data_IF_108098796676
#
_entry.id   IF_108098796676
#
_cell.length_a   1.000
_cell.length_b   1.000
_cell.length_c   1.000
_cell.angle_alpha   90.00
_cell.angle_beta   90.00
_cell.angle_gamma   90.00
#
_symmetry.space_group_name_H-M   'P 1'
#
loop_
_entity.id
_entity.type
_entity.pdbx_description
1 polymer ?
#
# COMPACT_ATOMS: atom_id res chain seq x y z
N UNK A 1 0.66 -14.92 69.87
CA UNK A 1 0.43 -13.59 70.34
C UNK A 1 -0.47 -12.57 69.18
N UNK A 2 -1.34 -12.80 68.99
CA UNK A 2 -2.67 -12.11 69.63
C UNK A 2 -2.98 -11.32 68.34
N UNK A 3 -3.98 -11.32 67.63
CA UNK A 3 -5.65 -11.09 68.46
C UNK A 3 -6.03 -9.74 67.49
N UNK A 4 -7.10 -9.93 66.69
CA UNK A 4 -8.30 -9.42 66.59
C UNK A 4 -8.24 -7.93 65.37
N UNK A 5 -9.65 -7.90 65.60
CA UNK A 5 -10.68 -7.32 65.45
C UNK A 5 -11.46 -6.85 64.10
N UNK A 6 -12.21 -7.61 64.00
CA UNK A 6 -13.32 -7.82 62.47
C UNK A 6 -14.58 -6.60 63.71
N UNK A 7 -14.99 -5.74 62.71
CA UNK A 7 -15.96 -5.21 63.30
C UNK A 7 -16.71 -4.92 62.37
N UNK A 8 -18.20 -5.91 62.15
CA UNK A 8 -19.21 -5.33 61.19
C UNK A 8 -20.35 -4.61 62.35
N UNK A 9 -20.76 -3.49 61.22
CA UNK A 9 -21.82 -2.70 61.29
C UNK A 9 -22.88 -2.14 59.89
N UNK A 10 -23.85 -3.18 59.44
CA UNK A 10 -25.67 -2.97 59.99
C UNK A 10 -25.51 -1.45 58.99
N UNK A 11 -26.49 -2.59 57.76
CA UNK A 11 -27.77 -1.99 57.60
C UNK A 11 -28.04 -0.28 57.86
N UNK A 12 -28.50 0.52 57.42
CA UNK A 12 -29.79 1.23 56.85
C UNK A 12 -30.24 1.74 55.91
N UNK A 13 -31.41 0.47 55.82
CA UNK A 13 -32.48 0.78 54.74
C UNK A 13 -33.02 2.21 54.17
N UNK A 14 -33.47 2.97 53.47
CA UNK A 14 -34.06 4.38 53.02
C UNK A 14 -34.35 3.93 51.58
N UNK A 15 -35.52 3.71 52.27
CA UNK A 15 -36.49 4.28 50.79
C UNK A 15 -37.28 5.43 50.67
N UNK A 16 -37.52 6.00 49.44
CA UNK A 16 -37.89 6.95 49.23
C UNK A 16 -38.16 7.48 47.83
N UNK A 17 -39.26 6.93 47.17
CA UNK A 17 -39.85 7.53 46.40
C UNK A 17 -39.91 8.08 45.28
N UNK A 18 -40.22 7.40 44.33
CA UNK A 18 -40.66 7.53 42.84
C UNK A 18 -41.17 8.82 42.60
N UNK A 19 -39.86 9.72 41.60
CA UNK A 19 -41.27 10.72 40.36
C UNK A 19 -40.75 10.19 39.10
N UNK A 20 -41.70 10.04 38.65
CA UNK A 20 -41.87 9.85 37.32
C UNK A 20 -41.96 11.48 36.59
N UNK A 21 -40.56 11.59 35.66
CA UNK A 21 -40.58 12.70 34.99
C UNK A 21 -39.79 12.06 33.62
N UNK A 22 -40.82 11.88 32.88
CA UNK A 22 -40.77 11.63 31.29
C UNK A 22 -40.31 13.04 31.04
N UNK A 23 -38.92 12.99 30.29
CA UNK A 23 -38.55 13.49 28.99
C UNK A 23 -37.98 12.99 28.18
N UNK A 24 -38.82 12.77 27.11
CA UNK A 24 -38.34 12.71 25.67
C UNK A 24 -36.84 13.41 25.49
N UNK A 25 -35.95 12.79 25.46
CA UNK A 25 -34.20 13.08 25.09
C UNK A 25 -34.86 13.00 23.83
N UNK A 26 -34.64 13.83 22.72
CA UNK A 26 -34.29 13.86 21.19
C UNK A 26 -33.11 13.95 21.42
N UNK A 27 -32.65 12.16 21.39
CA UNK A 27 -31.26 11.72 21.20
C UNK A 27 -30.90 12.46 19.24
N UNK A 28 -29.67 13.46 19.29
CA UNK A 28 -29.09 14.04 18.26
C UNK A 28 -28.23 12.65 18.27
N UNK A 29 -28.80 11.85 17.28
CA UNK A 29 -27.60 11.08 16.35
C UNK A 29 -26.85 12.14 16.04
N UNK A 30 -25.26 12.31 16.80
CA UNK A 30 -24.14 12.85 16.24
C UNK A 30 -24.09 11.91 14.79
N UNK A 31 -24.45 11.58 13.88
CA UNK A 31 -23.46 11.51 12.58
C UNK A 31 -21.87 12.25 12.89
N UNK A 32 -21.42 10.89 13.19
CA UNK A 32 -19.53 11.14 13.13
C UNK A 32 -19.68 10.86 11.44
N UNK A 33 -18.94 12.01 11.27
CA UNK A 33 -18.79 12.07 9.48
C UNK A 33 -17.00 10.79 10.07
N UNK A 34 -17.61 9.58 9.75
CA UNK A 34 -16.36 8.70 10.09
C UNK A 34 -15.21 8.93 8.77
N UNK A 35 -13.95 9.44 9.11
CA UNK A 35 -12.90 9.79 8.11
C UNK A 35 -13.07 7.88 7.85
N UNK A 36 -12.79 8.21 6.46
CA UNK A 36 -13.32 7.19 5.08
C UNK A 36 -11.88 6.29 5.67
N UNK A 37 -12.09 5.07 6.73
CA UNK A 37 -11.42 3.89 7.02
C UNK A 37 -11.27 3.08 5.96
N UNK A 38 -10.06 3.13 5.34
CA UNK A 38 -9.73 2.06 4.56
C UNK A 38 -10.37 0.54 5.48
N UNK A 39 -11.25 0.20 4.61
CA UNK A 39 -11.61 -1.43 5.07
C UNK A 39 -10.83 -2.06 5.60
N UNK A 40 -11.25 -3.31 6.32
CA UNK A 40 -10.14 -4.36 7.12
C UNK A 40 -8.99 -4.95 6.02
N UNK A 41 -8.00 -5.04 6.87
CA UNK A 41 -6.81 -5.53 6.23
C UNK A 41 -7.10 -6.51 6.01
N UNK A 42 -6.76 -6.74 4.51
CA UNK A 42 -6.92 -8.56 4.04
C UNK A 42 -5.87 -8.35 2.82
N UNK A 43 -4.88 -9.65 2.88
CA UNK A 43 -3.81 -9.78 1.81
C UNK A 43 -5.02 -9.76 0.22
N UNK A 44 -4.09 -9.62 -0.24
CA UNK A 44 -4.23 -9.73 -2.26
C UNK A 44 -4.34 -10.92 -1.95
N UNK A 45 -5.20 -10.78 -3.52
CA UNK A 45 -4.84 -12.19 -3.92
C UNK A 45 -3.45 -12.64 -4.39
N UNK A 46 -2.92 -14.17 -4.21
CA UNK A 46 -1.50 -14.20 -5.14
C UNK A 46 -1.76 -13.66 -6.54
N UNK A 47 0.02 -13.58 -6.96
CA UNK A 47 -0.45 -12.91 -8.85
C UNK A 47 -0.57 -14.10 -9.55
N UNK A 48 -0.84 -13.77 -10.77
CA UNK A 48 -1.06 -14.96 -11.80
C UNK A 48 0.18 -15.56 -11.96
N UNK A 49 0.34 -16.85 -12.39
CA UNK A 49 1.88 -17.54 -12.69
C UNK A 49 3.01 -16.65 -13.51
N UNK A 50 2.14 -16.44 -14.54
CA UNK A 50 3.41 -15.30 -15.23
C UNK A 50 3.87 -14.06 -14.47
N UNK A 51 3.55 -13.58 -13.33
CA UNK A 51 3.92 -12.83 -12.42
C UNK A 51 4.36 -13.22 -11.30
N UNK A 52 4.17 -14.45 -10.90
CA UNK A 52 4.41 -14.65 -9.52
C UNK A 52 6.36 -14.84 -9.17
N UNK A 53 6.95 -15.44 -10.55
CA UNK A 53 8.06 -15.25 -10.16
C UNK A 53 9.07 -14.33 -10.52
N UNK A 54 8.54 -13.27 -11.00
CA UNK A 54 8.70 -11.27 -10.80
C UNK A 54 9.21 -11.03 -9.74
N UNK A 55 10.32 -10.97 -9.96
CA UNK A 55 11.08 -9.93 -8.48
C UNK A 55 11.82 -8.66 -9.59
N UNK A 56 12.76 -7.53 -7.94
CA UNK A 56 12.74 -6.21 -8.32
C UNK A 56 14.18 -6.98 -8.64
N UNK A 57 14.99 -6.27 -9.34
CA UNK A 57 16.39 -6.39 -9.87
C UNK A 57 17.32 -5.96 -8.20
N UNK A 58 18.21 -6.78 -8.41
CA UNK A 58 19.17 -6.62 -6.84
C UNK A 58 19.55 -5.69 -6.73
N UNK A 59 19.97 -5.24 -5.89
CA UNK A 59 20.30 -4.00 -5.29
C UNK A 59 19.08 -2.64 -5.81
N UNK A 60 18.00 -2.46 -6.21
CA UNK A 60 17.37 -1.65 -6.48
C UNK A 60 16.60 -1.16 -5.23
N UNK A 61 16.75 -2.06 -4.77
CA UNK A 61 15.70 -1.56 -3.17
C UNK A 61 16.89 -0.19 -2.60
N UNK A 62 17.95 -0.37 -2.41
CA UNK A 62 18.85 0.57 -1.93
C UNK A 62 19.08 1.54 -3.05
N UNK A 63 19.21 1.65 -4.29
CA UNK A 63 19.18 2.38 -5.52
C UNK A 63 18.71 3.85 -5.18
N UNK A 64 19.36 4.87 -4.59
CA UNK A 64 18.75 6.01 -5.07
C UNK A 64 17.93 6.56 -6.09
N UNK A 65 18.79 6.51 -7.02
CA UNK A 65 18.78 6.80 -8.42
C UNK A 65 17.29 6.15 -8.77
N UNK A 66 17.08 5.37 -8.78
CA UNK A 66 16.17 4.19 -8.96
C UNK A 66 14.65 4.48 -8.25
N UNK A 67 14.75 4.95 -7.41
CA UNK A 67 14.34 5.21 -6.32
C UNK A 67 13.46 6.66 -6.68
N UNK A 68 14.42 7.85 -7.57
CA UNK A 68 14.12 9.09 -8.13
C UNK A 68 13.43 9.05 -9.11
N UNK A 69 13.69 8.18 -9.90
CA UNK A 69 13.14 8.08 -11.23
C UNK A 69 12.38 7.27 -11.19
N UNK A 70 12.00 6.52 -10.23
CA UNK A 70 10.37 5.99 -9.72
C UNK A 70 9.34 7.42 -9.40
N UNK A 71 10.04 7.97 -8.09
CA UNK A 71 9.44 8.99 -7.96
C UNK A 71 8.65 10.19 -9.11
N UNK A 72 9.62 10.05 -10.01
CA UNK A 72 9.36 11.11 -11.08
C UNK A 72 8.36 10.61 -12.47
N UNK A 73 8.33 8.96 -12.01
CA UNK A 73 7.19 8.29 -13.04
C UNK A 73 5.54 8.95 -11.71
N UNK A 74 6.26 8.70 -10.83
CA UNK A 74 4.58 8.57 -9.98
C UNK A 74 3.86 9.71 -9.79
N UNK A 75 4.78 10.98 -10.10
CA UNK A 75 4.11 12.17 -9.98
C UNK A 75 3.92 12.76 -11.61
N UNK A 76 4.19 11.97 -12.33
CA UNK A 76 3.29 12.08 -13.72
C UNK A 76 4.77 14.00 -14.39
N UNK A 77 6.40 13.23 -13.83
CA UNK A 77 7.41 14.54 -14.25
C UNK A 77 7.56 13.69 -15.45
N UNK A 78 8.06 12.28 -15.87
CA UNK A 78 8.57 11.38 -16.76
C UNK A 78 7.67 11.55 -17.95
N UNK A 79 6.19 11.18 -17.57
CA UNK A 79 5.36 10.91 -18.22
C UNK A 79 4.06 11.80 -17.66
N UNK A 80 3.74 12.60 -18.28
CA UNK A 80 2.56 13.48 -17.95
C UNK A 80 1.06 12.29 -18.21
N UNK A 81 0.93 11.32 -18.76
CA UNK A 81 -0.03 10.16 -19.25
C UNK A 81 0.11 9.44 -17.76
N UNK A 82 1.05 9.06 -17.06
CA UNK A 82 1.61 8.48 -15.96
C UNK A 82 1.69 9.28 -14.70
N UNK A 83 0.39 9.34 -14.20
CA UNK A 83 0.53 10.24 -12.97
C UNK A 83 -0.89 9.17 -11.61
N UNK A 84 0.30 8.50 -11.16
CA UNK A 84 0.21 7.59 -9.86
C UNK A 84 -0.61 8.26 -8.16
N UNK A 85 0.32 9.81 -8.66
CA UNK A 85 -0.40 10.41 -7.42
C UNK A 85 -1.47 10.88 -7.40
N UNK A 86 -2.03 11.82 -8.76
CA UNK A 86 -3.21 12.00 -9.23
C UNK A 86 -4.35 10.92 -8.05
N UNK A 87 -4.14 9.82 -7.93
CA UNK A 87 -5.06 8.82 -7.01
C UNK A 87 -4.41 8.68 -5.65
N UNK A 88 -3.27 8.15 -5.56
CA UNK A 88 -2.56 7.90 -4.28
C UNK A 88 -1.94 8.90 -3.26
N UNK A 89 -1.96 10.16 -3.80
CA UNK A 89 -1.57 11.49 -3.21
C UNK A 89 0.42 11.09 -3.97
N UNK A 90 0.87 12.28 -3.32
CA UNK A 90 2.14 12.68 -3.43
C UNK A 90 3.23 11.95 -2.97
N UNK A 91 2.44 12.13 -1.65
CA UNK A 91 2.92 11.75 -0.05
C UNK A 91 2.82 9.87 0.51
N UNK A 92 1.75 9.40 -0.62
CA UNK A 92 1.05 8.38 -0.54
C UNK A 92 0.16 7.73 0.06
N UNK A 93 -0.61 9.17 0.67
CA UNK A 93 -2.06 9.63 1.46
C UNK A 93 -3.25 9.59 0.19
N UNK A 94 -4.10 9.00 -0.04
CA UNK A 94 -4.85 8.44 -1.03
C UNK A 94 -5.56 10.11 -1.01
N UNK A 95 -6.03 10.36 -2.32
CA UNK A 95 -6.43 11.92 -2.62
C UNK A 95 -7.98 11.72 -3.28
N UNK A 96 -7.93 10.44 -3.56
CA UNK A 96 -9.40 9.71 -4.42
C UNK A 96 -10.32 8.66 -3.43
N UNK A 97 -11.06 8.70 -3.48
CA UNK A 97 -11.78 7.54 -3.06
C UNK A 97 -11.09 5.91 -3.55
N UNK A 98 -11.02 5.32 -2.66
CA UNK A 98 -10.96 3.77 -3.33
C UNK A 98 -9.39 3.64 -3.73
N UNK A 99 -8.72 4.48 -3.98
CA UNK A 99 -7.27 4.80 -3.66
C UNK A 99 -6.43 3.99 -2.52
N UNK A 100 -5.70 3.01 -2.91
CA UNK A 100 -4.89 2.87 -1.49
C UNK A 100 -4.03 3.41 -0.67
N UNK A 101 -3.82 3.64 0.60
CA UNK A 101 -2.87 4.13 1.47
C UNK A 101 -1.46 3.78 1.94
N UNK A 102 -0.41 4.16 0.95
CA UNK A 102 0.77 3.38 0.90
C UNK A 102 1.76 3.59 2.21
N UNK A 103 0.67 4.20 2.89
CA UNK A 103 1.79 4.55 4.53
C UNK A 103 1.26 3.22 5.45
N UNK A 104 0.08 2.75 5.01
CA UNK A 104 -0.34 1.42 6.29
C UNK A 104 0.28 0.75 6.20
N UNK A 105 1.41 0.56 7.13
CA UNK A 105 2.92 -0.59 6.79
C UNK A 105 1.86 -1.87 7.03
N UNK A 106 1.14 -1.99 8.08
CA UNK A 106 0.94 -3.86 8.12
C UNK A 106 -0.16 -3.82 6.54
N UNK A 107 -0.61 -3.46 6.00
CA UNK A 107 -1.43 -3.29 4.73
C UNK A 107 -0.25 -3.71 3.76
N UNK A 108 1.07 -2.99 3.82
CA UNK A 108 1.65 -3.00 2.59
C UNK A 108 2.82 -4.15 2.39
N UNK A 109 3.15 -5.00 3.98
CA UNK A 109 4.02 -6.20 4.00
C UNK A 109 2.97 -7.20 3.94
N UNK A 110 1.34 -7.11 3.19
CA UNK A 110 0.75 -8.18 2.50
C UNK A 110 1.80 -8.23 1.07
N UNK A 111 1.74 -7.24 0.82
CA UNK A 111 2.34 -7.43 -0.48
C UNK A 111 3.54 -7.76 -0.70
N UNK A 112 3.62 -8.73 -1.81
CA UNK A 112 5.02 -8.99 -2.29
C UNK A 112 5.63 -8.03 -3.36
N UNK A 113 6.61 -8.08 -3.75
CA UNK A 113 7.32 -7.43 -5.03
C UNK A 113 6.26 -7.62 -6.14
N UNK A 114 6.36 -9.34 -5.91
CA UNK A 114 5.38 -9.00 -8.00
C UNK A 114 4.13 -9.32 -7.40
N UNK A 115 3.62 -8.76 -6.41
CA UNK A 115 1.83 -8.48 -6.32
C UNK A 115 2.02 -6.97 -6.75
N UNK A 116 3.06 -6.11 -5.88
CA UNK A 116 2.81 -4.50 -6.75
C UNK A 116 3.59 -4.50 -7.94
N UNK A 117 4.53 -4.94 -8.68
CA UNK A 117 4.62 -5.14 -9.99
C UNK A 117 3.13 -5.64 -11.14
N UNK A 118 2.72 -7.04 -10.22
CA UNK A 118 1.63 -6.95 -11.31
C UNK A 118 0.15 -6.26 -11.08
N UNK A 119 0.07 -5.21 -9.90
CA UNK A 119 -1.06 -4.39 -9.64
C UNK A 119 -1.14 -3.38 -10.58
N UNK A 120 0.24 -2.66 -10.40
CA UNK A 120 0.91 -1.83 -11.63
C UNK A 120 0.75 -2.40 -12.94
N UNK A 121 1.19 -3.48 -13.24
CA UNK A 121 1.24 -3.93 -14.70
C UNK A 121 -0.28 -4.38 -15.13
N UNK A 122 -1.52 -5.00 -14.68
CA UNK A 122 -2.44 -5.10 -14.84
C UNK A 122 -3.87 -4.11 -14.43
N UNK A 123 -3.55 -3.39 -13.55
CA UNK A 123 -4.20 -2.53 -12.81
C UNK A 123 -5.10 -3.51 -11.85
N UNK A 124 -6.32 -3.00 -10.99
CA UNK A 124 -7.11 -3.90 -10.14
C UNK A 124 -8.75 -4.05 -11.00
N UNK A 125 -9.32 -5.35 -11.18
CA UNK A 125 -10.47 -5.38 -11.45
C UNK A 125 -11.69 -4.45 -10.96
N UNK A 126 -12.46 -3.91 -11.25
CA UNK A 126 -13.49 -3.11 -11.13
C UNK A 126 -13.11 -1.80 -10.17
N UNK A 127 -12.16 -1.37 -10.64
CA UNK A 127 -11.69 -0.42 -10.09
C UNK A 127 -11.30 0.54 -11.00
N UNK A 128 -10.77 2.09 -10.40
CA UNK A 128 -10.41 3.01 -11.55
C UNK A 128 -8.73 2.47 -11.44
N UNK A 129 -7.99 1.67 -10.80
CA UNK A 129 -6.58 1.61 -11.24
C UNK A 129 -6.70 0.79 -12.45
N UNK A 130 -6.23 1.82 -13.51
CA UNK A 130 -5.96 0.89 -14.78
C UNK A 130 -4.54 0.32 -14.61
N UNK A 131 -4.45 -0.89 -16.15
CA UNK A 131 -3.28 -1.42 -16.62
C UNK A 131 -2.14 -0.33 -16.89
N UNK A 132 -0.98 -0.64 -16.75
CA UNK A 132 -0.21 0.73 -17.45
C UNK A 132 1.15 -0.20 -18.26
N UNK A 133 0.95 -1.24 -18.35
CA UNK A 133 1.46 -2.40 -18.65
C UNK A 133 2.00 -1.81 -20.46
N UNK A 134 1.38 -1.55 -21.17
CA UNK A 134 1.49 -0.31 -21.95
C UNK A 134 1.64 1.20 -22.62
N UNK A 135 2.33 1.71 -21.08
CA UNK A 135 2.34 2.94 -21.45
C UNK A 135 3.79 3.03 -20.53
N UNK A 136 4.37 2.11 -19.73
CA UNK A 136 5.35 1.50 -18.74
C UNK A 136 6.28 0.51 -19.26
N UNK A 137 7.81 0.36 -19.58
CA UNK A 137 8.51 -0.79 -19.46
C UNK A 137 8.46 -1.18 -18.08
N UNK A 138 8.73 -2.53 -18.60
CA UNK A 138 8.83 -3.29 -17.11
C UNK A 138 10.39 -2.80 -15.95
N UNK A 139 11.33 -2.80 -16.78
CA UNK A 139 12.14 -1.20 -16.11
C UNK A 139 11.41 0.02 -15.49
N UNK A 140 10.44 1.07 -16.27
CA UNK A 140 9.63 1.74 -15.21
C UNK A 140 8.66 1.34 -14.30
N UNK A 141 7.86 0.40 -14.31
CA UNK A 141 7.31 -0.63 -13.53
C UNK A 141 7.77 -0.85 -11.88
N UNK A 142 9.22 -1.60 -12.25
CA UNK A 142 10.06 -1.86 -10.97
C UNK A 142 10.59 -0.52 -10.38
N UNK A 143 11.14 0.36 -11.08
CA UNK A 143 11.06 1.78 -9.96
C UNK A 143 9.97 2.25 -10.06
N UNK A 144 8.73 2.61 -9.87
CA UNK A 144 7.51 2.60 -9.20
C UNK A 144 7.71 2.07 -7.90
N UNK A 145 7.32 0.24 -8.27
CA UNK A 145 7.51 -0.31 -6.96
C UNK A 145 8.64 -0.09 -5.77
N UNK A 146 9.85 0.64 -6.31
CA UNK A 146 11.12 0.71 -5.52
C UNK A 146 10.82 2.39 -4.67
N UNK A 147 10.05 3.06 -5.39
CA UNK A 147 9.39 4.03 -4.80
C UNK A 147 8.35 4.37 -4.26
N UNK A 148 7.52 3.61 -4.48
CA UNK A 148 6.29 3.50 -3.82
C UNK A 148 6.62 2.70 -2.04
N UNK A 149 7.15 1.64 -2.38
CA UNK A 149 7.75 1.18 -0.97
C UNK A 149 8.01 1.99 0.36
N UNK A 150 8.74 2.89 -0.23
CA UNK A 150 8.84 4.31 0.80
C UNK A 150 8.42 4.42 1.42
N UNK A 151 6.98 4.55 1.00
CA UNK A 151 5.95 5.41 2.20
C UNK A 151 5.12 4.48 2.94
N UNK A 152 5.54 3.21 3.10
CA UNK A 152 5.34 2.65 4.00
C UNK A 152 6.43 1.46 4.52
N UNK A 153 7.30 0.90 3.80
CA UNK A 153 8.19 0.10 3.85
C UNK A 153 9.88 0.23 3.75
N UNK A 154 10.09 1.87 4.33
CA UNK A 154 11.05 2.21 3.87
C UNK A 154 12.20 1.86 4.58
N UNK A 155 13.39 1.30 3.87
CA UNK A 155 14.72 0.66 4.26
C UNK A 155 14.42 -1.03 4.29
N UNK A 156 13.26 -1.37 3.25
CA UNK A 156 13.39 -2.87 3.32
C UNK A 156 13.09 -3.08 2.14
N UNK A 157 13.56 -4.45 1.75
CA UNK A 157 13.64 -5.43 0.62
C UNK A 157 12.37 -6.41 1.14
N UNK A 158 12.26 -7.12 -0.58
CA UNK A 158 11.30 -8.54 -0.35
C UNK A 158 12.44 -9.26 -0.42
N UNK A 159 12.46 -10.62 0.52
CA UNK A 159 12.98 -11.21 0.47
C UNK A 159 12.15 -13.14 0.10
N UNK A 160 11.94 -13.47 -1.25
CA UNK A 160 11.32 -14.30 -2.01
C UNK A 160 11.47 -15.54 -1.54
N UNK A 161 12.83 -15.96 -0.40
CA UNK A 161 12.74 -17.29 0.17
C UNK A 161 11.87 -17.35 1.76
N UNK A 162 12.10 -16.16 2.34
CA UNK A 162 10.90 -15.93 3.28
C UNK A 162 9.96 -15.69 3.09
N UNK A 163 9.15 -15.13 2.19
CA UNK A 163 8.42 -14.36 1.56
C UNK A 163 7.68 -13.17 2.63
N UNK A 164 9.13 -12.59 2.83
CA UNK A 164 8.89 -11.46 4.03
C UNK A 164 9.65 -10.09 3.35
N UNK A 165 9.25 -9.14 4.00
CA UNK A 165 9.85 -7.76 4.20
C UNK A 165 11.24 -8.32 4.97
N UNK A 166 11.80 -7.78 4.56
CA UNK A 166 13.43 -7.47 5.55
C UNK A 166 14.35 -6.55 5.55
N UNK A 167 15.00 -6.52 6.35
CA UNK A 167 15.79 -4.97 6.01
C UNK A 167 16.88 -5.14 4.66
N UNK A 168 17.19 -3.91 3.99
CA UNK A 168 17.71 -3.95 3.20
C UNK A 168 19.15 -4.67 2.79
N UNK A 169 19.83 -5.35 2.54
CA UNK A 169 21.12 -6.35 2.61
C UNK A 169 20.93 -7.02 3.22
N UNK A 170 19.47 -7.84 3.81
CA UNK A 170 19.16 -8.75 4.75
C UNK A 170 18.86 -9.86 3.74
N UNK A 171 18.20 -10.03 2.40
CA UNK A 171 17.61 -10.73 2.18
C UNK A 171 18.60 -11.62 1.27
N UNK A 172 17.91 -13.09 0.99
CA UNK A 172 19.04 -13.84 0.24
C UNK A 172 18.73 -13.26 -1.00
N UNK A 173 20.03 -13.45 -1.50
CA UNK A 173 20.11 -13.22 -3.31
C UNK A 173 19.32 -13.71 -3.91
N UNK A 174 17.99 -12.72 -4.65
CA UNK A 174 17.05 -13.40 -5.22
C UNK A 174 17.83 -13.28 -7.26
N UNK A 175 18.15 -14.58 -7.50
CA UNK A 175 18.30 -14.81 -9.00
C UNK A 175 17.83 -13.33 -9.75
N UNK A 176 19.07 -13.18 -10.56
CA UNK A 176 18.43 -12.26 -11.70
C UNK A 176 17.51 -12.23 -12.47
N UNK A 177 16.53 -11.24 -12.65
CA UNK A 177 15.24 -11.68 -13.16
C UNK A 177 15.62 -11.74 -14.78
N UNK A 178 15.57 -12.96 -15.23
CA UNK A 178 15.94 -13.58 -16.49
C UNK A 178 15.36 -12.30 -18.02
N UNK A 179 14.56 -11.68 -17.78
CA UNK A 179 13.90 -10.82 -18.64
C UNK A 179 14.09 -9.15 -18.79
N UNK A 180 15.44 -8.67 -18.47
CA UNK A 180 15.56 -7.16 -18.30
C UNK A 180 16.51 -6.95 -20.12
N UNK A 181 16.65 -7.96 -20.98
CA UNK A 181 17.02 -7.93 -22.06
C UNK A 181 16.47 -7.92 -23.66
N UNK A 182 14.68 -8.28 -23.01
CA UNK A 182 14.29 -8.50 -24.59
C UNK A 182 13.40 -7.29 -24.80
N UNK A 183 13.37 -6.21 -24.15
CA UNK A 183 12.97 -5.39 -24.40
C UNK A 183 13.22 -4.11 -25.25
N UNK A 184 14.61 -4.17 -25.20
CA UNK A 184 15.50 -2.64 -25.56
C UNK A 184 15.78 -3.38 -27.19
N UNK A 185 14.94 -4.11 -27.97
CA UNK A 185 15.05 -4.14 -29.35
C UNK A 185 13.67 -3.47 -29.78
N UNK A 186 12.42 -3.28 -29.47
CA UNK A 186 11.10 -2.99 -30.76
C UNK A 186 10.91 -1.15 -30.50
N UNK A 187 11.72 -0.12 -30.03
CA UNK A 187 11.61 1.07 -30.44
C UNK A 187 12.38 1.98 -31.30
N UNK A 188 12.71 0.72 -32.24
CA UNK A 188 13.45 1.60 -33.47
C UNK A 188 12.61 1.62 -34.86
N UNK A 189 11.38 2.60 -35.02
CA UNK A 189 10.69 2.47 -35.79
C UNK A 189 11.45 4.11 -36.89
N UNK A 190 11.82 3.47 -38.21
CA UNK A 190 12.73 4.38 -38.97
C UNK A 190 11.62 5.48 -39.19
N UNK A 191 12.29 6.62 -39.40
CA UNK A 191 11.99 8.04 -39.69
C UNK A 191 11.84 7.86 -41.17
N UNK A 192 10.24 7.50 -41.79
CA UNK A 192 10.42 7.25 -42.94
C UNK A 192 10.69 8.86 -44.01
N UNK A 193 11.84 9.11 -44.83
CA UNK A 193 11.83 10.27 -45.31
C UNK A 193 10.77 10.26 -46.43
N UNK A 194 9.71 11.26 -46.41
CA UNK A 194 9.00 11.78 -47.55
C UNK A 194 10.30 12.52 -48.50
N UNK A 195 10.55 11.84 -49.92
CA UNK A 195 10.54 12.69 -51.08
C UNK A 195 9.74 12.71 -52.23
N UNK A 196 9.50 13.69 -52.63
CA UNK A 196 8.31 14.33 -53.90
C UNK A 196 6.60 14.12 -53.64
#
# INVERSE_FOLDING_TARGET
>A
MERNGWEIMTTKTWIHAVFFFGAVGMGAVLSGCGEGGEGPIVAPPDPPAEYADKHMPAGWWADEAKVEEGRKLFIGETNPDVNCASCHGKDGKPVKAGARDFRVTDRMKLYSDAVWFWRISEGVPNTKMKAWKSKLSDEDRWKLVAFERNFGLKGQEWDASKKAWVPVGSAAAAAPAADAKKDAKKDAAPAGGKKK
#
